data_IF_547274039656
#
_entry.id   IF_547274039656
#
_cell.length_a   1.000
_cell.length_b   1.000
_cell.length_c   1.000
_cell.angle_alpha   90.00
_cell.angle_beta   90.00
_cell.angle_gamma   90.00
#
_symmetry.space_group_name_H-M   'P 1'
#
loop_
_entity.id
_entity.type
_entity.pdbx_description
1 polymer ?
#
# COMPACT_ATOMS: atom_id res chain seq x y z
N UNK A 1 -22.45 9.32 33.31
CA UNK A 1 -21.69 10.57 32.53
C UNK A 1 -20.74 9.51 31.21
N UNK A 2 -21.22 9.65 29.97
CA UNK A 2 -20.56 8.83 28.58
C UNK A 2 -19.28 9.77 28.47
N UNK A 3 -18.43 9.46 27.70
CA UNK A 3 -17.37 9.71 27.47
C UNK A 3 -17.22 8.72 26.15
N UNK A 4 -17.67 9.76 24.93
CA UNK A 4 -17.25 9.74 23.64
C UNK A 4 -15.81 10.41 23.19
N UNK A 5 -14.93 9.76 22.12
CA UNK A 5 -14.69 8.75 22.22
C UNK A 5 -14.14 8.17 23.54
N UNK A 6 -13.91 6.70 23.99
CA UNK A 6 -13.42 6.55 25.44
C UNK A 6 -11.95 6.02 24.59
N UNK A 7 -11.30 6.26 24.39
CA UNK A 7 -10.40 5.91 23.52
C UNK A 7 -9.71 7.06 22.29
N UNK A 8 -7.93 6.94 22.42
CA UNK A 8 -7.85 7.76 21.52
C UNK A 8 -6.17 7.18 21.45
N UNK A 9 -5.44 8.06 20.79
CA UNK A 9 -3.82 7.56 20.29
C UNK A 9 -3.07 7.91 21.69
N UNK A 10 -2.14 7.20 21.88
CA UNK A 10 -1.14 7.76 23.23
C UNK A 10 -0.24 8.69 22.47
N UNK A 11 -0.26 9.80 21.23
CA UNK A 11 0.25 10.96 21.31
C UNK A 11 -0.61 11.97 21.93
N UNK A 12 -2.36 11.75 22.05
CA UNK A 12 -3.05 12.39 22.26
C UNK A 12 -3.46 13.54 20.65
N UNK A 13 -4.26 14.38 21.66
CA UNK A 13 -4.93 15.30 20.21
C UNK A 13 -6.41 14.49 19.69
N UNK A 14 -6.93 13.78 20.41
CA UNK A 14 -8.18 13.35 20.33
C UNK A 14 -9.31 14.52 20.78
N UNK A 15 -10.34 14.60 19.77
CA UNK A 15 -11.51 15.43 20.45
C UNK A 15 -12.02 14.68 21.21
N UNK A 16 -11.93 15.14 22.73
CA UNK A 16 -13.24 13.73 23.32
C UNK A 16 -14.26 14.53 24.21
N UNK A 17 -15.51 14.10 24.09
CA UNK A 17 -16.88 14.91 24.41
C UNK A 17 -17.49 13.80 25.77
N UNK A 18 -17.64 14.76 26.81
CA UNK A 18 -17.82 14.23 28.58
C UNK A 18 -19.60 14.79 28.45
N UNK A 19 -20.31 14.12 28.87
CA UNK A 19 -21.82 14.39 29.14
C UNK A 19 -22.03 13.98 30.38
N UNK A 20 -22.92 15.34 30.87
CA UNK A 20 -23.52 14.83 32.12
C UNK A 20 -24.25 16.19 32.77
N UNK A 21 -24.02 16.56 34.34
CA UNK A 21 -24.92 17.46 34.64
C UNK A 21 -23.70 18.19 35.68
N UNK A 22 -24.45 19.74 35.85
CA UNK A 22 -23.48 20.65 36.38
C UNK A 22 -22.06 20.31 36.58
N UNK A 23 -21.50 20.70 34.69
CA UNK A 23 -20.61 20.58 34.43
C UNK A 23 -20.09 22.23 33.96
N UNK A 24 -20.94 22.96 34.04
CA UNK A 24 -20.68 24.61 34.22
C UNK A 24 -19.31 25.21 34.86
N UNK A 25 -18.19 25.80 33.91
CA UNK A 25 -17.19 26.64 34.79
C UNK A 25 -16.57 25.43 35.39
N UNK A 26 -16.21 24.38 34.32
CA UNK A 26 -15.42 23.32 34.64
C UNK A 26 -13.69 24.11 34.11
N UNK A 27 -12.99 23.77 35.24
CA UNK A 27 -11.43 24.67 35.65
C UNK A 27 -10.54 23.56 35.10
N UNK A 28 -10.85 22.06 34.90
CA UNK A 28 -9.88 21.25 34.74
C UNK A 28 -10.88 20.01 34.04
N UNK A 29 -10.20 19.42 33.29
CA UNK A 29 -10.34 17.99 32.66
C UNK A 29 -8.90 17.03 32.91
N UNK A 30 -8.71 15.98 33.71
CA UNK A 30 -7.71 15.07 33.99
C UNK A 30 -7.90 13.88 33.30
N UNK A 31 -6.83 13.45 32.53
CA UNK A 31 -6.73 12.24 31.98
C UNK A 31 -5.37 11.79 32.97
N UNK A 32 -5.97 10.72 33.93
CA UNK A 32 -5.09 10.13 34.79
C UNK A 32 -4.53 11.31 35.32
N UNK A 33 -2.74 11.25 35.48
CA UNK A 33 -2.47 12.77 36.35
C UNK A 33 -1.93 14.03 35.26
N UNK A 34 -2.83 13.84 33.58
CA UNK A 34 -2.42 14.94 32.26
C UNK A 34 -3.61 16.00 32.77
N UNK A 35 -3.25 17.43 32.44
CA UNK A 35 -4.58 17.94 32.61
C UNK A 35 -4.88 18.08 30.56
N UNK A 36 -6.18 18.08 30.20
CA UNK A 36 -6.36 17.96 28.78
C UNK A 36 -6.97 19.59 28.39
N UNK A 37 -6.78 19.64 27.06
CA UNK A 37 -7.70 20.97 27.11
C UNK A 37 -8.94 21.27 26.52
N UNK A 38 -9.62 21.71 27.48
CA UNK A 38 -11.22 22.61 27.47
C UNK A 38 -11.43 23.07 26.09
N UNK A 39 -12.51 22.92 24.96
CA UNK A 39 -12.53 23.35 23.85
C UNK A 39 -14.15 24.20 24.04
N UNK A 40 -14.68 23.33 24.42
CA UNK A 40 -16.02 23.93 24.61
C UNK A 40 -16.27 23.22 25.87
N UNK A 41 -17.49 24.04 26.46
CA UNK A 41 -17.86 23.53 28.07
C UNK A 41 -19.53 24.59 28.30
N UNK A 42 -20.08 23.44 28.43
CA UNK A 42 -21.46 23.45 28.89
C UNK A 42 -21.90 23.60 29.64
N UNK A 43 -23.45 23.67 30.65
CA UNK A 43 -23.61 22.66 31.66
C UNK A 43 -23.43 21.19 31.68
N UNK A 44 -23.83 20.59 30.68
CA UNK A 44 -24.29 18.92 30.26
C UNK A 44 -23.39 18.67 29.35
N UNK A 45 -22.33 19.12 28.93
CA UNK A 45 -21.28 18.41 28.03
C UNK A 45 -19.88 19.31 27.76
N UNK A 46 -18.88 18.71 28.10
CA UNK A 46 -17.41 19.05 27.97
C UNK A 46 -17.04 18.65 26.81
N UNK A 47 -16.51 19.41 25.99
CA UNK A 47 -14.99 18.85 24.62
C UNK A 47 -13.80 19.28 25.00
N UNK A 48 -12.97 18.48 24.83
CA UNK A 48 -11.85 18.35 25.28
C UNK A 48 -11.09 18.21 23.59
N UNK A 49 -9.99 18.40 23.72
CA UNK A 49 -8.52 17.42 23.37
C UNK A 49 -7.73 16.60 24.59
N UNK A 50 -7.53 15.31 24.32
CA UNK A 50 -7.12 14.55 25.35
C UNK A 50 -5.58 14.90 25.18
N UNK A 51 -4.75 14.53 26.59
CA UNK A 51 -3.48 14.15 27.09
C UNK A 51 -3.05 13.78 25.40
N UNK A 52 -1.21 13.33 25.51
CA UNK A 52 -0.54 12.31 24.94
C UNK A 52 -0.32 11.42 26.45
N UNK A 53 -0.82 9.75 26.03
CA UNK A 53 -1.40 9.26 27.13
C UNK A 53 -0.33 8.29 27.03
N UNK A 54 -0.68 7.14 28.03
CA UNK A 54 -0.68 5.27 27.99
C UNK A 54 -1.53 4.57 29.15
N UNK A 55 -2.14 3.83 28.65
CA UNK A 55 -2.59 2.42 28.89
C UNK A 55 -3.83 3.02 29.32
N UNK A 56 -4.83 2.36 30.11
CA UNK A 56 -5.67 2.93 30.48
C UNK A 56 -5.70 3.90 31.78
N UNK A 57 -6.67 4.91 31.88
CA UNK A 57 -6.86 6.36 32.64
C UNK A 57 -7.89 6.60 33.02
N UNK A 58 -8.17 7.00 34.14
CA UNK A 58 -9.44 7.53 34.76
C UNK A 58 -9.35 9.26 34.15
N UNK A 59 -10.73 9.35 33.56
CA UNK A 59 -11.12 10.79 33.53
C UNK A 59 -12.22 11.31 34.25
N UNK A 60 -11.66 12.33 34.85
CA UNK A 60 -12.58 13.42 35.75
C UNK A 60 -12.49 14.73 35.73
N UNK A 61 -13.61 15.65 35.71
CA UNK A 61 -13.90 17.04 35.31
C UNK A 61 -13.72 17.43 36.38
N UNK A 62 -13.19 18.61 36.75
CA UNK A 62 -12.90 19.84 37.85
C UNK A 62 -13.41 20.96 37.92
N UNK A 63 -14.19 21.28 38.60
CA UNK A 63 -15.68 22.83 38.83
C UNK A 63 -15.04 22.87 40.04
N UNK A 64 -16.12 24.16 40.37
CA UNK A 64 -15.67 24.97 41.63
C UNK A 64 -16.56 24.29 42.86
N UNK A 65 -17.28 23.30 42.41
CA UNK A 65 -17.89 22.12 42.89
C UNK A 65 -17.28 20.59 43.62
N UNK A 66 -16.40 20.90 43.35
CA UNK A 66 -15.58 19.85 43.29
C UNK A 66 -15.40 19.00 42.19
N UNK A 67 -14.67 17.37 42.51
CA UNK A 67 -13.95 16.49 41.37
C UNK A 67 -15.15 15.50 40.87
N UNK A 68 -15.56 15.39 39.80
CA UNK A 68 -16.55 14.33 39.54
C UNK A 68 -15.79 13.03 39.69
N UNK A 69 -17.49 12.02 39.50
CA UNK A 69 -16.52 10.31 39.51
C UNK A 69 -15.90 10.34 38.07
N UNK A 70 -14.69 9.24 38.19
CA UNK A 70 -13.89 9.12 36.89
C UNK A 70 -14.83 8.14 36.23
N UNK A 71 -14.18 8.45 35.05
CA UNK A 71 -14.75 7.95 33.88
C UNK A 71 -13.33 6.93 33.18
N UNK A 72 -13.25 5.92 32.11
CA UNK A 72 -12.00 5.01 31.66
C UNK A 72 -12.34 5.85 30.37
N UNK A 73 -11.43 6.06 29.79
CA UNK A 73 -10.62 6.64 28.94
C UNK A 73 -9.08 5.25 28.39
N UNK A 74 -8.95 4.22 27.54
CA UNK A 74 -8.10 3.94 27.13
C UNK A 74 -6.74 4.40 25.80
N UNK A 75 -5.71 4.54 26.18
CA UNK A 75 -4.88 4.86 24.96
C UNK A 75 -4.31 3.90 24.38
N UNK A 76 -4.22 3.55 22.99
CA UNK A 76 -4.02 2.89 21.72
C UNK A 76 -2.66 3.05 21.32
N UNK A 77 -1.52 2.72 21.54
CA UNK A 77 -0.33 2.57 20.81
C UNK A 77 -0.28 2.66 19.12
N UNK A 78 0.66 3.42 18.87
CA UNK A 78 0.90 3.04 17.15
C UNK A 78 0.74 1.71 16.83
N UNK A 79 0.53 1.52 15.48
CA UNK A 79 1.27 0.10 15.35
C UNK A 79 2.37 0.00 14.40
N UNK A 80 2.74 -1.21 14.42
CA UNK A 80 3.96 -1.54 13.97
C UNK A 80 4.04 -2.46 12.60
N UNK A 81 4.72 -1.35 11.38
CA UNK A 81 4.79 -2.57 9.85
C UNK A 81 6.29 -3.03 9.83
N UNK A 82 6.29 -4.37 10.00
CA UNK A 82 7.79 -4.88 9.63
C UNK A 82 8.22 -5.17 8.38
N UNK A 83 7.10 -5.63 7.62
CA UNK A 83 7.26 -5.91 5.99
C UNK A 83 5.88 -5.57 5.30
N UNK A 84 6.36 -5.24 3.88
CA UNK A 84 5.47 -5.31 2.61
C UNK A 84 6.23 -6.12 1.42
N UNK A 85 5.28 -7.10 1.04
CA UNK A 85 5.42 -8.13 0.44
C UNK A 85 4.76 -8.16 -1.13
N UNK A 86 4.79 -8.09 -2.40
CA UNK A 86 5.90 -7.56 -2.99
C UNK A 86 6.29 -6.56 -2.81
N UNK A 87 7.83 -5.88 -2.37
CA UNK A 87 8.62 -4.93 -2.17
C UNK A 87 8.56 -3.74 -3.25
N UNK A 88 8.35 -4.22 -4.52
CA UNK A 88 7.91 -3.00 -5.93
C UNK A 88 7.17 -4.22 -6.80
N UNK A 89 6.98 -2.72 -7.47
CA UNK A 89 5.86 -2.99 -8.78
C UNK A 89 5.79 -2.17 -9.42
N UNK A 90 4.67 -2.26 -10.90
CA UNK A 90 4.26 -1.09 -11.97
C UNK A 90 4.03 0.47 -11.04
N UNK A 91 4.74 1.13 -12.04
CA UNK A 91 4.29 2.63 -11.78
C UNK A 91 2.80 3.01 -11.84
N UNK A 92 2.21 1.78 -12.82
CA UNK A 92 0.63 2.21 -12.70
C UNK A 92 -0.06 1.41 -11.47
N UNK A 93 0.43 1.09 -10.68
CA UNK A 93 -0.17 0.80 -9.73
C UNK A 93 -0.94 -1.05 -9.96
N UNK A 94 -1.95 -0.88 -9.18
CA UNK A 94 -2.81 -1.98 -9.57
C UNK A 94 -2.38 -3.25 -8.63
N UNK A 95 -1.20 -3.61 -8.47
CA UNK A 95 -0.72 -4.86 -8.16
C UNK A 95 -1.02 -4.68 -6.14
N UNK A 96 -1.73 -6.12 -5.65
CA UNK A 96 -2.05 -5.79 -4.94
C UNK A 96 -0.42 -6.41 -3.88
N UNK A 97 -0.25 -6.18 -2.46
CA UNK A 97 0.89 -6.06 -1.57
C UNK A 97 0.20 -5.88 -0.60
N UNK A 98 0.79 -7.35 -0.01
CA UNK A 98 0.60 -7.24 1.96
C UNK A 98 1.99 -6.91 2.76
N UNK A 99 0.62 -6.37 3.72
CA UNK A 99 2.03 -5.40 4.63
C UNK A 99 1.54 -6.37 6.17
N UNK A 100 3.16 -7.11 6.44
CA UNK A 100 2.70 -7.48 8.11
C UNK A 100 3.37 -6.82 9.08
N UNK A 101 2.70 -6.70 10.37
CA UNK A 101 2.73 -6.02 11.82
C UNK A 101 1.92 -6.32 12.65
N UNK A 102 2.15 -5.20 13.26
CA UNK A 102 1.05 -5.07 15.01
C UNK A 102 0.21 -4.37 14.71
N UNK A 103 -1.21 -4.45 15.30
CA UNK A 103 -1.82 -3.51 15.49
C UNK A 103 -2.28 -2.81 14.43
N UNK A 104 -2.91 -3.02 13.47
CA UNK A 104 -3.32 -3.07 12.36
C UNK A 104 -4.16 -3.16 12.28
N UNK A 105 -5.29 -4.25 12.95
CA UNK A 105 -7.10 -4.07 13.04
C UNK A 105 -7.43 -2.82 12.30
N UNK A 106 -7.34 -1.63 13.03
CA UNK A 106 -7.96 -0.77 12.70
C UNK A 106 -7.84 0.34 12.18
N UNK A 107 -6.66 0.20 10.58
CA UNK A 107 -6.06 0.44 9.93
C UNK A 107 -7.07 1.02 8.59
N UNK A 108 -6.99 2.53 8.56
CA UNK A 108 -7.80 3.26 7.68
C UNK A 108 -7.24 3.71 6.42
N UNK A 109 -5.99 3.57 6.57
CA UNK A 109 -5.37 4.51 5.25
C UNK A 109 -3.89 3.68 5.29
N UNK A 110 -3.32 3.47 3.78
CA UNK A 110 -2.20 3.42 3.87
C UNK A 110 -1.26 4.25 2.55
N UNK A 111 -0.05 5.17 2.98
CA UNK A 111 -0.13 5.64 2.26
C UNK A 111 1.09 5.49 1.20
N UNK A 112 1.51 5.75 -0.19
CA UNK A 112 2.89 5.42 -0.85
C UNK A 112 3.26 6.56 -1.02
N UNK A 113 4.31 6.98 -0.69
CA UNK A 113 4.49 8.62 -0.86
C UNK A 113 3.30 9.34 -0.40
N UNK A 114 2.78 10.64 -1.53
CA UNK A 114 2.14 11.38 -1.61
C UNK A 114 0.20 10.39 -1.74
N UNK A 115 0.49 9.53 -2.31
CA UNK A 115 -0.66 8.27 -2.63
C UNK A 115 -1.25 7.43 -1.39
N UNK A 116 -2.58 7.39 -1.35
CA UNK A 116 -2.95 6.76 -0.31
C UNK A 116 -4.08 5.89 -0.88
N UNK A 117 -4.12 4.56 -0.37
CA UNK A 117 -5.10 3.49 -0.57
C UNK A 117 -6.20 2.99 0.84
N UNK A 118 -6.90 2.42 0.45
CA UNK A 118 -7.68 1.99 1.57
C UNK A 118 -7.28 0.64 2.03
N UNK A 119 -6.89 0.00 2.73
CA UNK A 119 -6.43 -1.40 3.05
C UNK A 119 -7.41 -2.19 3.52
N UNK A 120 -7.52 -3.42 3.16
CA UNK A 120 -8.09 -4.48 3.35
C UNK A 120 -7.55 -5.27 4.77
N UNK A 121 -7.89 -5.05 5.69
CA UNK A 121 -7.57 -5.87 7.08
C UNK A 121 -7.94 -7.46 7.26
N UNK A 122 -7.13 -7.89 6.98
CA UNK A 122 -6.82 -9.33 6.98
C UNK A 122 -7.17 -9.90 8.78
N UNK A 123 -5.82 -9.48 9.34
CA UNK A 123 -6.13 -10.01 10.76
C UNK A 123 -5.12 -8.33 11.37
N UNK A 124 -5.27 -8.28 13.10
CA UNK A 124 -4.62 -7.47 13.78
C UNK A 124 -2.75 -7.51 13.18
N UNK A 125 -2.36 -8.29 12.54
CA UNK A 125 -1.08 -8.42 12.21
C UNK A 125 -0.84 -8.30 10.29
N UNK A 126 -2.07 -8.50 10.02
CA UNK A 126 -1.52 -8.32 8.23
C UNK A 126 -2.80 -7.34 7.72
N UNK A 127 -2.59 -6.81 6.90
CA UNK A 127 -2.93 -5.79 5.74
C UNK A 127 -2.75 -6.73 4.06
N UNK A 128 -4.33 -6.24 3.49
CA UNK A 128 -3.83 -6.79 2.00
C UNK A 128 -3.89 -5.14 1.61
N UNK A 129 -3.02 -4.69 0.44
CA UNK A 129 -3.49 -3.37 -0.30
C UNK A 129 -3.39 -3.23 -1.84
N UNK A 130 -4.13 -2.91 -2.43
CA UNK A 130 -3.79 -2.25 -3.41
C UNK A 130 -3.26 -1.43 -4.02
N UNK A 131 -2.35 -1.22 -4.11
CA UNK A 131 -1.12 0.04 -5.05
C UNK A 131 -1.75 0.92 -5.70
N UNK A 132 -1.94 1.98 -4.75
CA UNK A 132 -2.53 2.72 -6.23
C UNK A 132 -0.79 3.51 -7.22
N UNK A 133 -1.72 4.38 -8.41
CA UNK A 133 -0.59 4.85 -9.41
C UNK A 133 0.41 5.34 -8.55
N UNK A 134 1.44 5.32 -9.04
CA UNK A 134 2.43 6.08 -8.57
C UNK A 134 2.67 7.11 -9.16
N UNK A 135 3.27 8.48 -8.95
CA UNK A 135 3.54 9.66 -10.09
C UNK A 135 4.83 9.54 -10.70
N UNK A 136 5.83 8.50 -10.64
CA UNK A 136 6.90 8.40 -11.35
C UNK A 136 7.87 6.69 -10.87
N UNK A 137 8.40 6.64 -11.81
CA UNK A 137 9.38 5.31 -10.87
C UNK A 137 10.15 5.35 -9.76
N UNK A 138 10.65 5.05 -9.31
CA UNK A 138 11.96 4.53 -7.59
C UNK A 138 11.04 4.41 -6.71
N UNK A 139 11.85 5.15 -5.52
CA UNK A 139 11.60 4.72 -3.83
C UNK A 139 10.99 5.50 -3.69
N UNK A 140 9.44 4.89 -2.92
CA UNK A 140 8.53 5.78 -2.02
C UNK A 140 8.73 5.19 -0.18
N UNK A 141 8.32 5.57 0.59
CA UNK A 141 7.96 5.87 1.64
C UNK A 141 6.71 5.05 1.48
N UNK A 142 6.38 3.64 2.75
CA UNK A 142 5.07 3.40 2.89
C UNK A 142 4.56 3.22 4.38
N UNK A 143 3.73 4.24 4.42
CA UNK A 143 2.85 3.90 6.26
C UNK A 143 1.58 3.52 5.91
N UNK A 144 1.43 2.98 7.08
CA UNK A 144 0.20 2.69 7.48
C UNK A 144 -0.72 3.62 8.83
N UNK A 145 -1.52 4.27 8.58
CA UNK A 145 -2.52 5.06 9.69
C UNK A 145 -3.59 4.33 10.37
N UNK A 146 -3.89 4.13 11.75
CA UNK A 146 -4.76 3.21 12.61
C UNK A 146 -5.40 4.60 13.29
N UNK A 147 -6.29 3.89 14.21
CA UNK A 147 -6.47 4.90 15.41
C UNK A 147 -5.65 4.87 16.06
N UNK A 148 -4.87 3.84 16.31
CA UNK A 148 -3.30 4.52 17.05
C UNK A 148 -2.35 5.20 16.78
N UNK A 149 -2.30 5.56 15.78
CA UNK A 149 -1.35 6.68 15.11
C UNK A 149 -0.80 5.94 13.59
N UNK A 150 -0.11 6.37 13.46
CA UNK A 150 0.92 5.95 11.77
C UNK A 150 2.18 5.17 12.16
N UNK A 151 2.68 4.35 11.52
CA UNK A 151 3.36 3.41 11.63
C UNK A 151 4.75 4.01 11.03
N UNK A 152 6.33 4.05 11.50
CA UNK A 152 7.23 3.95 10.87
C UNK A 152 7.07 3.26 9.57
N UNK A 153 8.27 4.32 8.51
CA UNK A 153 7.90 4.01 6.87
C UNK A 153 8.64 2.76 6.73
N UNK A 154 8.01 1.97 5.90
CA UNK A 154 8.37 0.89 4.68
C UNK A 154 9.22 1.79 3.55
N UNK A 155 9.70 0.93 2.68
CA UNK A 155 10.02 1.15 1.45
C UNK A 155 9.55 0.46 0.43
N UNK A 156 8.68 0.99 -0.90
CA UNK A 156 8.29 0.26 -1.44
C UNK A 156 8.62 1.35 -2.73
N UNK A 157 9.21 0.15 -4.30
CA UNK A 157 9.96 0.83 -5.47
C UNK A 157 8.66 0.75 -6.17
N UNK A 158 8.40 1.69 -7.47
CA UNK A 158 7.81 1.97 -8.49
C UNK A 158 8.42 1.68 -9.32
N UNK A 159 7.89 0.77 -10.31
CA UNK A 159 9.32 0.07 -11.61
C UNK A 159 8.50 0.57 -12.99
N UNK A 160 8.88 0.93 -13.55
CA UNK A 160 8.17 1.73 -15.01
C UNK A 160 8.11 0.29 -16.33
N UNK A 161 7.05 -0.29 -16.86
CA UNK A 161 6.92 -1.03 -17.43
C UNK A 161 8.47 -0.93 -19.06
N UNK A 162 8.08 -2.00 -19.12
CA UNK A 162 9.35 -2.61 -20.42
C UNK A 162 8.75 -1.59 -21.68
N UNK A 163 10.01 -1.52 -22.46
CA UNK A 163 9.01 -0.74 -23.64
C UNK A 163 10.02 -1.86 -25.04
N UNK A 164 9.35 -2.03 -26.00
CA UNK A 164 9.81 -2.65 -26.69
C UNK A 164 10.39 -2.18 -28.06
N UNK A 165 11.44 -1.89 -29.14
CA UNK A 165 11.37 -1.24 -29.96
C UNK A 165 11.34 -2.26 -31.31
N UNK A 166 12.12 -3.63 -31.27
CA UNK A 166 12.61 -4.33 -32.41
C UNK A 166 12.64 -5.77 -32.10
N UNK A 167 11.96 -6.58 -32.97
CA UNK A 167 12.23 -7.80 -32.73
C UNK A 167 12.54 -8.42 -34.30
N UNK A 168 13.50 -9.24 -33.86
CA UNK A 168 14.56 -9.65 -35.49
C UNK A 168 14.99 -11.39 -35.26
N UNK A 169 15.17 -12.09 -36.29
CA UNK A 169 13.95 -12.02 -37.15
C UNK A 169 12.51 -11.86 -36.69
N UNK A 170 11.71 -10.87 -37.26
CA UNK A 170 10.05 -11.07 -37.14
C UNK A 170 9.19 -12.02 -38.22
N UNK A 171 9.88 -13.37 -38.24
CA UNK A 171 9.04 -14.59 -38.53
C UNK A 171 10.24 -15.75 -38.50
N UNK A 172 9.46 -16.82 -38.53
CA UNK A 172 10.40 -18.42 -38.17
C UNK A 172 8.75 -19.63 -38.34
N UNK A 173 9.95 -20.73 -38.08
CA UNK A 173 8.89 -21.87 -38.91
C UNK A 173 7.55 -22.15 -37.86
N UNK A 174 6.63 -22.71 -37.79
CA UNK A 174 5.65 -23.14 -36.82
C UNK A 174 5.86 -24.22 -36.20
N UNK A 175 6.56 -24.69 -35.79
CA UNK A 175 8.17 -25.68 -35.36
C UNK A 175 8.66 -25.01 -34.29
N UNK A 176 8.54 -23.43 -34.08
CA UNK A 176 9.33 -22.90 -33.13
C UNK A 176 11.46 -22.96 -33.40
N UNK A 177 11.97 -22.37 -32.84
CA UNK A 177 13.34 -22.64 -32.74
C UNK A 177 13.87 -21.11 -33.15
N UNK A 178 12.98 -20.11 -33.26
CA UNK A 178 13.76 -18.98 -34.06
C UNK A 178 14.26 -18.40 -32.91
N UNK A 179 15.77 -17.58 -32.61
CA UNK A 179 16.11 -16.99 -31.98
C UNK A 179 15.83 -16.00 -32.58
N UNK A 180 14.85 -14.65 -31.77
CA UNK A 180 14.41 -13.52 -31.89
C UNK A 180 15.57 -12.53 -30.66
N UNK A 181 15.98 -11.61 -31.57
CA UNK A 181 16.90 -10.64 -30.36
C UNK A 181 15.86 -9.53 -30.55
N UNK A 182 15.42 -8.84 -29.10
CA UNK A 182 14.82 -8.39 -28.89
C UNK A 182 15.22 -6.78 -28.45
N UNK A 183 14.74 -5.61 -28.97
CA UNK A 183 15.31 -4.76 -28.24
C UNK A 183 14.32 -3.36 -27.77
N UNK A 184 14.60 -3.02 -27.06
CA UNK A 184 13.93 -2.07 -26.12
C UNK A 184 14.29 -1.70 -24.81
N UNK A 185 13.76 -0.86 -24.09
CA UNK A 185 14.05 -0.39 -22.45
C UNK A 185 13.74 -1.22 -21.35
N UNK A 186 14.49 -1.23 -20.20
CA UNK A 186 13.77 -1.83 -18.91
C UNK A 186 14.17 -3.59 -19.02
N UNK A 187 14.80 -4.24 -20.08
CA UNK A 187 14.46 -5.50 -20.45
C UNK A 187 15.40 -6.66 -18.89
N UNK A 188 16.31 -5.92 -18.40
CA UNK A 188 17.39 -6.35 -17.48
C UNK A 188 17.04 -7.34 -16.17
N UNK A 189 15.61 -6.82 -16.21
CA UNK A 189 14.45 -7.64 -15.06
C UNK A 189 13.77 -8.34 -15.34
N UNK A 190 13.67 -8.99 -16.97
CA UNK A 190 12.56 -9.74 -17.66
C UNK A 190 12.42 -11.06 -16.21
N UNK A 191 11.59 -11.58 -16.44
CA UNK A 191 10.80 -12.37 -15.83
C UNK A 191 9.87 -13.72 -17.06
N UNK A 192 9.06 -13.15 -17.58
CA UNK A 192 8.70 -13.83 -18.79
C UNK A 192 8.97 -13.24 -20.07
N UNK A 193 8.92 -14.00 -21.21
CA UNK A 193 8.78 -13.55 -22.64
C UNK A 193 7.53 -14.89 -23.58
N UNK A 194 6.92 -14.25 -23.75
CA UNK A 194 5.11 -15.42 -24.37
C UNK A 194 5.38 -14.78 -25.87
N UNK A 195 4.65 -15.97 -26.79
CA UNK A 195 4.41 -15.39 -28.38
C UNK A 195 3.11 -15.90 -28.19
N UNK A 196 1.87 -15.45 -28.52
CA UNK A 196 0.86 -15.28 -28.21
C UNK A 196 -0.07 -16.33 -26.81
N UNK A 197 0.73 -15.60 -25.95
CA UNK A 197 0.58 -16.39 -24.65
C UNK A 197 1.54 -17.90 -24.21
N UNK A 198 2.06 -18.25 -25.09
CA UNK A 198 3.09 -19.24 -25.28
C UNK A 198 4.41 -19.18 -24.54
N UNK A 199 4.96 -20.09 -23.31
CA UNK A 199 6.32 -19.03 -23.12
C UNK A 199 7.18 -19.25 -23.62
N UNK A 200 8.05 -18.81 -23.79
CA UNK A 200 9.55 -18.79 -24.98
C UNK A 200 10.32 -19.10 -23.41
N UNK A 201 11.21 -19.56 -23.90
CA UNK A 201 12.70 -19.50 -23.15
C UNK A 201 13.55 -18.45 -24.09
N UNK A 202 14.38 -17.41 -22.73
CA UNK A 202 14.89 -16.07 -23.01
C UNK A 202 16.40 -16.14 -22.38
N UNK A 203 17.41 -15.25 -23.02
CA UNK A 203 18.35 -15.11 -22.06
C UNK A 203 18.85 -13.20 -22.39
N UNK A 204 18.64 -12.99 -21.23
CA UNK A 204 18.46 -11.24 -21.12
C UNK A 204 20.23 -11.14 -21.19
N UNK A 205 20.58 -10.12 -22.20
CA UNK A 205 21.87 -9.76 -22.75
C UNK A 205 22.53 -8.86 -22.03
N UNK A 206 21.75 -7.42 -21.43
CA UNK A 206 21.24 -6.30 -21.26
C UNK A 206 19.96 -5.23 -20.36
N UNK A 207 20.41 -4.14 -20.27
CA UNK A 207 18.50 -3.58 -20.16
C UNK A 207 18.10 -2.81 -21.13
N UNK A 208 18.92 -3.45 -22.28
CA UNK A 208 18.16 -3.13 -23.65
C UNK A 208 18.02 -4.19 -24.71
N UNK A 209 18.21 -5.13 -24.24
CA UNK A 209 18.40 -5.96 -25.47
C UNK A 209 18.12 -7.56 -24.85
N UNK A 210 17.57 -8.63 -24.96
CA UNK A 210 16.76 -9.85 -24.81
C UNK A 210 17.07 -10.71 -26.01
N UNK A 211 17.59 -11.95 -26.15
CA UNK A 211 17.13 -13.22 -26.70
C UNK A 211 16.23 -14.27 -26.55
N UNK A 212 15.25 -14.25 -27.38
CA UNK A 212 14.34 -15.20 -26.98
C UNK A 212 13.89 -16.25 -28.32
N UNK A 213 13.80 -17.55 -27.67
CA UNK A 213 13.67 -18.67 -28.99
C UNK A 213 12.46 -18.64 -28.46
N UNK A 214 11.71 -18.83 -29.94
CA UNK A 214 10.24 -19.38 -30.09
C UNK A 214 9.79 -20.60 -30.06
N UNK A 215 8.56 -20.33 -28.92
CA UNK A 215 7.78 -21.46 -28.99
C UNK A 215 7.30 -22.36 -30.39
N UNK A 216 7.10 -23.66 -30.26
CA UNK A 216 6.28 -23.77 -31.88
C UNK A 216 4.63 -23.45 -31.44
N UNK A 217 4.05 -22.92 -32.50
CA UNK A 217 3.19 -21.74 -32.98
C UNK A 217 2.03 -22.76 -34.12
N UNK A 218 1.07 -21.38 -34.42
CA UNK A 218 0.13 -22.15 -35.78
C UNK A 218 0.65 -20.34 -36.42
N UNK A 219 0.48 -21.14 -37.70
CA UNK A 219 0.88 -20.35 -38.76
C UNK A 219 0.04 -19.07 -38.44
N UNK A 220 0.76 -17.82 -38.54
CA UNK A 220 -0.17 -16.49 -38.85
C UNK A 220 0.36 -15.50 -37.98
N UNK A 221 0.29 -14.15 -37.76
CA UNK A 221 1.24 -13.08 -36.77
C UNK A 221 0.53 -13.10 -35.44
N UNK A 222 1.34 -13.05 -34.39
CA UNK A 222 1.08 -13.53 -33.02
C UNK A 222 1.65 -12.28 -32.06
N UNK A 223 1.17 -11.57 -31.15
CA UNK A 223 1.58 -11.08 -30.24
C UNK A 223 2.88 -11.52 -29.36
N UNK A 224 3.69 -10.62 -28.87
CA UNK A 224 4.78 -10.56 -28.09
C UNK A 224 4.53 -9.64 -27.21
N UNK A 225 4.92 -10.69 -26.07
CA UNK A 225 5.05 -10.13 -24.47
C UNK A 225 6.39 -10.40 -24.01
N UNK A 226 6.89 -9.20 -23.70
CA UNK A 226 8.00 -9.10 -22.67
C UNK A 226 7.39 -8.63 -21.26
N UNK A 227 7.31 -9.51 -19.83
CA UNK A 227 7.22 -8.96 -18.28
C UNK A 227 8.27 -8.61 -17.63
N UNK A 228 8.11 -7.79 -16.84
CA UNK A 228 8.98 -7.07 -15.30
C UNK A 228 8.44 -7.34 -14.35
N UNK A 229 8.88 -7.12 -13.43
CA UNK A 229 8.48 -6.38 -12.44
C UNK A 229 7.96 -4.99 -12.28
N UNK A 230 8.18 -4.19 -13.44
CA UNK A 230 7.44 -3.01 -13.45
C UNK A 230 5.96 -3.52 -14.56
N UNK A 231 5.75 -4.30 -15.02
CA UNK A 231 4.73 -4.03 -15.83
C UNK A 231 4.83 -5.28 -17.20
N UNK A 232 4.16 -5.37 -17.71
CA UNK A 232 4.32 -6.35 -19.35
C UNK A 232 4.45 -4.96 -20.48
N UNK A 233 4.97 -5.35 -21.54
CA UNK A 233 4.81 -4.70 -22.75
C UNK A 233 4.46 -5.92 -24.42
N UNK A 234 3.52 -5.19 -25.05
CA UNK A 234 3.03 -6.11 -26.28
C UNK A 234 3.55 -5.24 -27.50
N UNK A 235 4.14 -5.79 -27.86
CA UNK A 235 3.95 -5.94 -29.64
C UNK A 235 3.20 -6.95 -30.60
N UNK A 236 2.17 -6.31 -30.88
CA UNK A 236 1.28 -6.43 -31.30
C UNK A 236 1.41 -7.23 -32.98
N UNK A 237 0.92 -8.27 -33.28
CA UNK A 237 1.85 -9.32 -34.35
C UNK A 237 3.24 -9.01 -34.74
N UNK A 238 3.99 -8.84 -33.65
CA UNK A 238 5.72 -8.54 -33.32
C UNK A 238 6.27 -9.93 -33.87
N UNK A 239 5.71 -10.93 -34.40
CA UNK A 239 6.07 -12.29 -35.31
C UNK A 239 5.02 -13.26 -35.54
N UNK A 240 5.66 -13.77 -37.00
CA UNK A 240 4.90 -14.41 -37.74
C UNK A 240 5.42 -15.74 -37.84
N UNK A 241 4.79 -16.70 -37.69
CA UNK A 241 4.65 -18.23 -37.82
C UNK A 241 4.29 -18.36 -39.21
N UNK A 242 5.54 -18.77 -39.78
CA UNK A 242 5.15 -19.28 -41.33
C UNK A 242 5.23 -21.39 -41.34
N UNK A 243 4.41 -21.62 -42.58
CA UNK A 243 4.18 -23.08 -42.25
C UNK A 243 5.03 -23.29 -43.65
N UNK A 244 5.88 -24.35 -43.59
CA UNK A 244 6.84 -25.01 -43.97
C UNK A 244 6.19 -25.11 -45.34
N UNK A 245 6.99 -25.31 -46.56
CA UNK A 245 6.56 -25.98 -47.88
C UNK A 245 5.73 -27.58 -47.87
N UNK A 246 5.28 -27.58 -48.61
CA UNK A 246 4.06 -28.75 -48.63
C UNK A 246 4.56 -29.71 -50.56
N UNK A 247 4.59 -30.73 -49.28
CA UNK A 247 4.65 -31.89 -51.03
C UNK A 247 3.46 -32.56 -51.40
#
# INVERSE_FOLDING_TARGET
MPISPNQGSTSGGTTVTITGVNLSGATAVHFGSRTATITANTPTSITVIDPAGCGVVDVNVVTAGGTSNSLSFFYISPPIAMSIGPGSGPTAGGNTVTINGYGLSTASTVSFGSNSATPTVVSDSQLSVVVPAGSSSGSVDVTVTTTGGTTSPLSYAYVDAPTLVSLAPASGPTSGGTAVTVNGTGLASTTAVTFDGTTASFAVLNSTTLVAVTPSGTAGSVDVVVTTGGGSATVSGGFTYVSGPGI
#
